data_IF_910140922985
#
_entry.id   IF_910140922985
#
_cell.length_a   1.000
_cell.length_b   1.000
_cell.length_c   1.000
_cell.angle_alpha   90.00
_cell.angle_beta   90.00
_cell.angle_gamma   90.00
#
_symmetry.space_group_name_H-M   'P 1'
#
loop_
_entity.id
_entity.type
_entity.pdbx_description
1 polymer ?
#
# COMPACT_ATOMS: atom_id res chain seq x y z
N UNK A 1 -2.79 11.97 -6.05
CA UNK A 1 -1.84 11.63 -7.58
C UNK A 1 -2.97 11.76 -8.73
N UNK A 2 -4.32 11.57 -8.11
CA UNK A 2 -5.63 11.79 -9.46
C UNK A 2 -5.16 13.25 -10.03
N UNK A 3 -5.31 14.16 -9.34
CA UNK A 3 -5.41 15.46 -9.96
C UNK A 3 -3.97 15.41 -10.85
N UNK A 4 -2.86 15.28 -10.47
CA UNK A 4 -1.76 15.17 -11.76
C UNK A 4 -1.86 14.45 -12.41
N UNK A 5 -2.44 13.19 -12.37
CA UNK A 5 -2.44 12.46 -13.18
C UNK A 5 -3.25 12.63 -14.49
N UNK A 6 -4.44 13.72 -14.23
CA UNK A 6 -5.44 14.50 -14.95
C UNK A 6 -5.21 15.29 -15.47
N UNK A 7 -4.35 16.18 -15.08
CA UNK A 7 -3.31 17.27 -15.61
C UNK A 7 -2.75 16.94 -16.21
N UNK A 8 -1.72 15.67 -16.43
CA UNK A 8 -0.76 15.01 -17.63
C UNK A 8 -1.92 14.87 -18.46
N UNK A 9 -2.71 14.06 -18.46
CA UNK A 9 -3.64 13.14 -19.84
C UNK A 9 -4.43 14.89 -20.27
N UNK A 10 -4.86 15.69 -19.88
CA UNK A 10 -5.61 16.87 -20.43
C UNK A 10 -4.04 17.63 -21.33
N UNK A 11 -3.10 17.16 -20.54
CA UNK A 11 -1.74 18.11 -21.92
C UNK A 11 -1.17 16.82 -22.38
N UNK A 12 -0.94 15.77 -22.32
CA UNK A 12 -0.42 14.58 -23.41
C UNK A 12 -1.40 14.52 -24.25
N UNK A 13 -2.87 14.77 -24.49
CA UNK A 13 -4.08 14.48 -25.45
C UNK A 13 -3.81 15.75 -26.44
N UNK A 14 -3.07 16.65 -25.90
CA UNK A 14 -3.15 18.13 -26.91
C UNK A 14 -1.97 17.19 -28.03
N UNK A 15 -0.93 16.50 -27.76
CA UNK A 15 -0.22 15.83 -28.74
C UNK A 15 -0.13 14.52 -29.50
N UNK A 16 -0.89 13.76 -28.49
CA UNK A 16 -0.67 12.10 -28.86
C UNK A 16 -2.43 11.85 -28.42
N UNK A 17 -2.86 10.62 -29.57
CA UNK A 17 -4.16 10.61 -29.05
C UNK A 17 -4.07 9.14 -28.07
N UNK A 18 -2.70 8.19 -28.18
CA UNK A 18 -2.57 6.86 -27.68
C UNK A 18 -1.26 7.55 -26.76
N UNK A 19 -1.02 6.81 -25.72
CA UNK A 19 0.44 7.04 -24.67
C UNK A 19 0.86 5.73 -23.87
N UNK A 20 1.68 5.43 -23.77
CA UNK A 20 2.60 4.06 -23.66
C UNK A 20 2.73 4.76 -21.80
N UNK A 21 1.99 4.00 -20.50
CA UNK A 21 2.25 4.06 -19.35
C UNK A 21 3.35 3.07 -18.83
N UNK A 22 3.46 3.05 -17.63
CA UNK A 22 4.18 2.22 -17.14
C UNK A 22 3.74 1.28 -15.45
N UNK A 23 1.94 1.44 -15.61
CA UNK A 23 1.30 1.05 -14.55
C UNK A 23 1.38 -0.05 -14.71
N UNK A 24 1.41 -1.24 -13.65
CA UNK A 24 1.89 -2.68 -13.16
C UNK A 24 2.88 -2.97 -13.13
N UNK A 25 3.75 -2.08 -13.37
CA UNK A 25 5.44 -2.24 -13.28
C UNK A 25 5.89 -3.12 -12.15
N UNK A 26 5.43 -2.18 -10.90
CA UNK A 26 5.66 -2.28 -9.27
C UNK A 26 5.39 -3.20 -8.90
N UNK A 27 3.72 -3.35 -9.44
CA UNK A 27 2.98 -4.71 -8.84
C UNK A 27 3.30 -6.14 -9.66
N UNK A 28 4.25 -6.35 -10.65
CA UNK A 28 4.37 -7.23 -11.29
C UNK A 28 5.66 -7.99 -10.82
N UNK A 29 7.05 -6.51 -10.67
CA UNK A 29 8.02 -6.81 -10.04
C UNK A 29 8.16 -6.37 -9.17
N UNK A 30 7.21 -6.26 -7.89
CA UNK A 30 8.22 -6.05 -6.49
C UNK A 30 8.66 -4.45 -6.33
N UNK A 31 8.64 -3.98 -7.23
CA UNK A 31 9.13 -2.80 -7.29
C UNK A 31 8.75 -1.65 -5.87
N UNK A 32 7.62 -1.78 -4.60
CA UNK A 32 7.47 -1.03 -3.95
C UNK A 32 8.39 -1.39 -2.72
N UNK A 33 8.51 0.02 -2.09
CA UNK A 33 9.52 -0.66 -0.66
C UNK A 33 8.89 -1.51 0.23
N UNK A 34 7.20 -1.63 0.34
CA UNK A 34 6.78 -2.41 1.11
C UNK A 34 6.78 -4.11 1.14
N UNK A 35 7.41 -4.40 -0.27
CA UNK A 35 7.91 -5.64 -0.97
C UNK A 35 9.25 -6.14 -0.05
N UNK A 36 10.30 -4.69 0.21
CA UNK A 36 11.39 -4.87 0.96
C UNK A 36 10.98 -4.86 2.59
N UNK A 37 9.95 -4.08 3.23
CA UNK A 37 9.53 -4.12 4.24
C UNK A 37 9.15 -5.89 4.67
N UNK A 38 8.55 -6.61 3.85
CA UNK A 38 8.12 -8.07 4.38
C UNK A 38 9.39 -8.71 4.61
N UNK A 39 10.65 -8.53 4.25
CA UNK A 39 11.77 -9.34 4.85
C UNK A 39 12.28 -8.66 5.99
N UNK A 40 12.39 -7.14 6.18
CA UNK A 40 12.74 -6.70 7.49
C UNK A 40 11.73 -7.42 8.84
N UNK A 41 10.10 -7.37 8.10
CA UNK A 41 8.71 -8.05 9.17
C UNK A 41 9.32 -8.96 9.68
N UNK A 42 9.66 -10.00 9.06
CA UNK A 42 10.00 -11.12 9.14
C UNK A 42 11.03 -11.50 10.47
N UNK A 43 12.29 -10.27 10.38
CA UNK A 43 13.43 -10.80 10.89
C UNK A 43 12.97 -9.79 12.20
N UNK A 44 12.52 -8.82 12.49
CA UNK A 44 12.25 -8.65 13.33
C UNK A 44 11.47 -8.92 14.74
N UNK A 45 10.05 -10.04 13.71
CA UNK A 45 9.33 -11.25 14.47
C UNK A 45 9.92 -12.06 15.07
N UNK A 46 11.26 -11.98 14.59
CA UNK A 46 11.83 -13.43 14.98
C UNK A 46 12.89 -13.03 16.26
N UNK A 47 13.40 -11.80 16.04
CA UNK A 47 14.23 -11.34 16.90
C UNK A 47 13.39 -10.14 18.02
N UNK A 48 12.31 -9.87 17.81
CA UNK A 48 12.03 -9.21 19.32
C UNK A 48 10.43 -10.14 19.68
N UNK A 49 10.48 -10.40 20.86
CA UNK A 49 8.89 -10.50 21.21
C UNK A 49 7.97 -9.84 21.42
N UNK A 50 6.94 -10.22 20.37
CA UNK A 50 5.37 -9.00 20.32
C UNK A 50 5.33 -8.16 21.23
N UNK A 51 5.20 -8.78 22.74
CA UNK A 51 5.00 -8.13 23.61
C UNK A 51 5.89 -6.45 23.94
N UNK A 52 7.11 -6.32 23.21
CA UNK A 52 8.20 -5.26 23.09
C UNK A 52 7.86 -4.30 22.21
N UNK A 53 6.32 -4.72 21.08
CA UNK A 53 6.49 -3.82 19.63
C UNK A 53 5.50 -2.56 20.70
N UNK A 54 4.68 -2.52 21.53
CA UNK A 54 4.00 -1.35 21.42
C UNK A 54 5.22 -0.07 22.48
N UNK A 55 6.24 -0.76 22.86
CA UNK A 55 7.30 0.34 23.55
C UNK A 55 8.24 0.72 22.18
N UNK A 56 8.35 0.08 21.39
CA UNK A 56 9.55 0.52 20.01
C UNK A 56 8.41 1.79 19.79
N UNK A 57 7.37 1.54 19.30
CA UNK A 57 6.41 2.19 18.68
C UNK A 57 6.65 3.54 19.57
N UNK A 58 6.16 3.55 20.91
CA UNK A 58 5.88 4.70 21.84
C UNK A 58 7.97 5.47 21.77
N UNK A 59 8.86 5.07 21.77
CA UNK A 59 10.21 5.25 21.41
C UNK A 59 10.20 5.94 20.36
N UNK A 60 9.98 5.34 18.84
CA UNK A 60 10.28 5.62 17.97
C UNK A 60 9.23 7.57 17.54
N UNK A 61 8.20 7.08 18.50
CA UNK A 61 7.46 8.76 18.41
C UNK A 61 8.45 9.70 19.07
N UNK A 62 9.43 9.27 19.91
CA UNK A 62 10.21 10.53 20.41
C UNK A 62 11.29 11.11 19.52
N UNK A 63 11.46 10.66 18.28
CA UNK A 63 12.61 10.55 16.89
C UNK A 63 12.04 11.73 16.62
N UNK A 64 12.98 12.97 16.00
CA UNK A 64 12.49 14.06 15.79
C UNK A 64 11.94 13.96 13.98
N UNK A 65 11.05 14.67 13.89
CA UNK A 65 10.61 14.65 12.13
C UNK A 65 11.36 15.42 11.80
N UNK A 66 11.99 14.42 10.59
CA UNK A 66 12.87 15.14 9.24
C UNK A 66 11.60 16.15 8.91
N UNK A 67 12.09 17.22 7.73
CA UNK A 67 11.03 17.95 6.67
C UNK A 67 11.36 16.63 4.97
N UNK A 68 12.22 15.81 5.26
CA UNK A 68 12.24 15.26 3.98
C UNK A 68 11.34 13.66 3.66
N UNK A 69 11.07 13.80 2.43
CA UNK A 69 9.67 13.22 1.89
C UNK A 69 10.09 11.57 2.21
N UNK A 70 9.29 10.94 2.96
CA UNK A 70 8.84 9.26 3.37
C UNK A 70 10.42 9.34 4.26
N UNK A 71 10.46 10.22 5.18
CA UNK A 71 12.12 9.81 6.10
C UNK A 71 12.16 8.51 7.11
N UNK A 72 13.37 8.31 7.48
CA UNK A 72 13.54 6.85 8.20
C UNK A 72 12.47 6.62 9.46
N UNK A 73 12.12 7.73 9.96
CA UNK A 73 11.22 7.79 10.96
C UNK A 73 9.91 7.33 10.36
N UNK A 74 9.01 7.66 9.74
CA UNK A 74 8.00 7.30 8.84
C UNK A 74 8.02 6.17 8.22
N UNK A 75 8.77 5.64 7.31
CA UNK A 75 9.03 4.39 6.88
C UNK A 75 8.93 3.19 8.18
N UNK A 76 9.58 3.28 9.33
CA UNK A 76 9.81 2.92 10.75
C UNK A 76 8.35 2.56 11.15
N UNK A 77 7.42 4.09 11.22
CA UNK A 77 6.51 3.48 11.98
C UNK A 77 5.40 3.31 11.11
N UNK A 78 5.63 2.81 9.30
CA UNK A 78 4.70 1.75 8.60
C UNK A 78 4.68 0.62 8.93
N UNK A 79 6.13 0.00 8.69
CA UNK A 79 6.85 -1.56 9.07
C UNK A 79 6.09 -1.49 10.61
N UNK A 80 6.25 -0.86 11.58
CA UNK A 80 5.62 -1.32 12.66
C UNK A 80 4.20 -1.62 13.00
N UNK A 81 3.13 -0.80 12.22
CA UNK A 81 1.99 -1.38 12.04
C UNK A 81 1.14 -2.19 11.27
N UNK A 82 2.44 -2.65 10.77
CA UNK A 82 1.94 -4.28 9.88
C UNK A 82 2.62 -5.26 10.94
N UNK A 83 3.47 -4.99 11.56
CA UNK A 83 4.57 -6.17 12.68
C UNK A 83 2.88 -6.65 13.26
N UNK A 84 2.80 -7.77 14.36
CA UNK A 84 1.80 -7.84 15.45
C UNK A 84 0.30 -8.19 14.47
N UNK A 85 0.40 -7.78 13.40
CA UNK A 85 -1.31 -8.16 12.49
C UNK A 85 -0.59 -9.82 12.06
N UNK A 86 -1.91 -10.39 11.42
CA UNK A 86 -1.39 -11.41 10.50
C UNK A 86 -1.09 -10.93 9.02
N UNK A 87 -0.33 -11.56 8.55
CA UNK A 87 0.47 -11.38 7.41
C UNK A 87 -0.59 -11.08 6.20
N UNK A 88 -1.96 -11.40 5.85
CA UNK A 88 -2.43 -11.21 4.96
C UNK A 88 -2.67 -9.79 5.29
N UNK A 89 -2.98 -8.86 6.55
CA UNK A 89 -3.27 -7.69 6.93
C UNK A 89 -1.77 -6.77 6.72
N UNK A 90 -0.72 -6.82 6.66
CA UNK A 90 0.35 -6.05 6.53
C UNK A 90 -0.08 -5.59 5.28
N UNK A 91 -0.08 -5.85 4.34
CA UNK A 91 -0.12 -4.80 2.73
C UNK A 91 -1.43 -3.90 2.92
N UNK A 92 -2.72 -4.41 3.02
CA UNK A 92 -3.42 -3.16 3.65
C UNK A 92 -3.15 -2.22 4.18
N UNK A 93 -2.62 -2.65 5.58
CA UNK A 93 -2.16 -1.92 6.88
C UNK A 93 -1.06 -1.05 5.91
N UNK A 94 -0.18 -1.39 5.55
CA UNK A 94 0.96 -0.29 4.76
C UNK A 94 0.55 0.59 4.12
N UNK A 95 -0.31 0.10 2.96
CA UNK A 95 -1.03 1.24 2.04
C UNK A 95 -2.21 2.05 2.82
N UNK A 96 -2.38 1.96 3.78
CA UNK A 96 -3.70 2.46 4.28
C UNK A 96 -3.02 4.07 4.65
N UNK A 97 -3.58 5.22 4.61
CA UNK A 97 -3.31 6.44 5.05
C UNK A 97 -3.66 6.75 6.15
N UNK A 98 -4.76 6.05 6.34
CA UNK A 98 -4.71 6.42 7.83
C UNK A 98 -4.77 5.23 8.83
N UNK A 99 -4.60 5.17 9.96
CA UNK A 99 -4.52 4.09 10.75
C UNK A 99 -6.10 3.55 11.68
N UNK A 100 -5.57 2.51 12.37
CA UNK A 100 -7.19 1.72 12.95
C UNK A 100 -7.67 3.14 13.88
N UNK A 101 -7.10 3.69 14.52
CA UNK A 101 -7.48 5.06 15.40
C UNK A 101 -8.29 5.89 14.79
N UNK A 102 -7.40 6.26 13.98
CA UNK A 102 -8.12 7.51 13.12
C UNK A 102 -9.32 7.28 12.23
N UNK A 103 -9.52 5.72 12.16
CA UNK A 103 -11.04 5.30 11.17
C UNK A 103 -11.65 5.65 12.40
N UNK A 104 -11.49 4.44 13.89
CA UNK A 104 -12.98 4.56 14.61
C UNK A 104 -13.11 5.55 15.25
N UNK A 105 -12.04 7.23 15.43
CA UNK A 105 -12.52 8.19 15.41
C UNK A 105 -13.63 9.04 14.86
N UNK A 106 -13.46 8.15 13.26
CA UNK A 106 -14.41 9.15 12.30
C UNK A 106 -15.74 8.41 12.09
N UNK A 107 -15.83 6.99 12.19
CA UNK A 107 -17.10 6.34 12.36
C UNK A 107 -17.52 6.22 13.64
N UNK A 108 -16.75 7.23 15.05
CA UNK A 108 -17.15 6.93 16.06
C UNK A 108 -17.32 5.56 16.28
N UNK A 109 -17.08 4.43 16.20
CA UNK A 109 -16.99 3.22 16.47
C UNK A 109 -16.23 1.94 16.33
N UNK A 110 -15.65 1.24 17.17
CA UNK A 110 -14.82 0.40 16.74
C UNK A 110 -14.73 -0.34 15.58
N UNK A 111 -13.41 -0.68 14.94
CA UNK A 111 -13.46 -1.08 13.85
C UNK A 111 -12.98 -2.10 13.77
N UNK A 112 -13.14 -3.41 13.62
CA UNK A 112 -12.36 -4.90 13.14
C UNK A 112 -11.45 -4.53 11.67
N UNK A 113 -10.55 -4.70 12.33
CA UNK A 113 -9.60 -4.42 10.79
C UNK A 113 -9.47 -6.10 9.89
N UNK A 114 -10.04 -6.91 10.39
CA UNK A 114 -10.11 -8.40 9.29
C UNK A 114 -11.34 -8.15 9.13
N UNK A 115 -12.88 -7.48 9.09
CA UNK A 115 -13.65 -7.20 8.20
C UNK A 115 -13.46 -6.12 7.45
N UNK A 116 -12.74 -5.21 7.97
CA UNK A 116 -12.32 -3.95 7.04
C UNK A 116 -11.61 -3.87 5.72
N UNK A 117 -10.25 -5.50 6.15
CA UNK A 117 -10.13 -5.77 5.02
C UNK A 117 -9.95 -7.11 4.73
N UNK A 118 -11.39 -7.30 3.84
CA UNK A 118 -11.55 -8.76 4.55
C UNK A 118 -11.41 -9.71 2.75
N UNK A 119 -11.45 -8.52 2.25
CA UNK A 119 -11.04 -8.71 0.69
C UNK A 119 -9.74 -9.20 0.30
N UNK A 120 -8.90 -8.46 0.76
CA UNK A 120 -7.58 -8.44 0.94
C UNK A 120 -7.02 -9.78 1.83
N UNK A 121 -7.68 -10.40 2.67
CA UNK A 121 -7.22 -11.64 3.32
C UNK A 121 -8.27 -12.74 2.60
N UNK A 122 -9.24 -12.49 2.03
CA UNK A 122 -9.47 -13.74 0.94
C UNK A 122 -8.72 -13.94 -0.14
N UNK A 123 -8.04 -12.94 -0.46
CA UNK A 123 -7.00 -12.73 -1.84
C UNK A 123 -6.02 -13.53 -1.05
N UNK A 124 -5.12 -13.25 -0.23
CA UNK A 124 -4.45 -14.06 0.27
C UNK A 124 -4.31 -14.86 0.74
N UNK A 125 -5.43 -15.78 1.00
CA UNK A 125 -6.00 -16.78 1.68
C UNK A 125 -6.18 -18.11 0.21
N UNK A 126 -6.57 -17.46 -0.99
CA UNK A 126 -6.59 -18.26 -1.91
C UNK A 126 -5.65 -18.20 -2.86
N UNK A 127 -3.99 -17.76 -2.47
CA UNK A 127 -3.13 -18.03 -2.77
C UNK A 127 -2.47 -19.00 -2.56
N UNK A 128 -2.39 -20.00 -3.43
CA UNK A 128 -1.29 -21.56 -2.92
C UNK A 128 0.15 -21.23 -2.45
N UNK A 129 0.30 -19.72 -3.06
CA UNK A 129 2.04 -19.72 -2.75
C UNK A 129 2.34 -19.68 -0.90
N UNK A 130 3.36 -20.45 -0.77
CA UNK A 130 4.25 -20.60 0.39
C UNK A 130 5.04 -18.72 1.00
N UNK A 131 5.37 -18.28 -0.25
CA UNK A 131 6.16 -17.21 0.15
C UNK A 131 5.74 -16.02 -0.06
N UNK A 132 5.51 -15.30 1.25
CA UNK A 132 5.12 -14.00 1.56
C UNK A 132 4.86 -13.19 0.47
N UNK A 133 6.08 -13.15 -0.49
CA UNK A 133 6.03 -12.25 -1.67
C UNK A 133 5.44 -12.30 -2.75
N UNK A 134 5.35 -13.56 -2.67
CA UNK A 134 4.49 -14.09 -3.95
C UNK A 134 2.70 -14.04 -3.74
N UNK A 135 2.40 -14.29 -2.16
CA UNK A 135 1.30 -13.50 -1.96
C UNK A 135 0.54 -12.44 -2.19
N UNK A 136 1.59 -11.15 -1.19
CA UNK A 136 1.83 -10.27 -1.54
C UNK A 136 2.10 -9.18 -3.18
N UNK A 137 2.43 -10.12 -4.20
CA UNK A 137 2.15 -9.73 -5.48
C UNK A 137 0.76 -9.94 -5.91
N UNK A 138 -0.16 -11.39 -5.77
CA UNK A 138 -1.03 -11.48 -6.13
C UNK A 138 -2.16 -10.33 -5.43
N UNK A 139 -1.83 -10.36 -4.14
CA UNK A 139 -2.46 -8.75 -3.58
C UNK A 139 -2.31 -7.90 -4.43
N UNK A 140 -1.45 -7.26 -4.67
CA UNK A 140 -1.33 -6.00 -5.26
C UNK A 140 -1.54 -5.84 -6.73
N UNK A 141 -1.69 -7.23 -7.66
CA UNK A 141 -2.07 -7.27 -8.66
C UNK A 141 -3.73 -7.30 -8.84
N UNK A 142 -4.18 -8.20 -8.01
CA UNK A 142 -5.78 -8.47 -8.21
C UNK A 142 -6.52 -7.20 -7.48
N UNK A 143 -6.04 -6.99 -6.54
CA UNK A 143 -7.01 -5.77 -5.74
C UNK A 143 -6.28 -4.44 -5.89
N UNK A 144 -4.89 -4.04 -5.58
CA UNK A 144 -4.62 -2.59 -5.82
C UNK A 144 -3.93 -2.03 -7.30
N UNK A 145 -3.72 -2.85 -7.93
CA UNK A 145 -3.71 -2.98 -9.68
C UNK A 145 -4.53 -2.06 -10.04
N UNK A 146 -5.73 -3.29 -10.37
CA UNK A 146 -7.06 -3.29 -10.79
C UNK A 146 -7.92 -1.70 -10.08
N UNK A 147 -8.01 -1.98 -8.96
CA UNK A 147 -8.78 -1.03 -8.02
C UNK A 147 -8.89 0.35 -7.99
N UNK A 148 -7.44 0.44 -8.01
CA UNK A 148 -6.92 1.76 -7.71
C UNK A 148 -6.17 2.17 -9.01
N UNK A 149 -5.18 1.61 -9.62
CA UNK A 149 -3.96 1.92 -10.71
C UNK A 149 -4.94 2.70 -11.69
N UNK A 150 -5.28 1.18 -12.47
CA UNK A 150 -5.63 1.39 -13.70
C UNK A 150 -7.08 2.08 -13.48
N UNK A 151 -7.79 1.69 -12.91
CA UNK A 151 -9.15 2.97 -12.59
C UNK A 151 -8.96 3.88 -12.47
N UNK A 152 -8.18 4.83 -11.58
CA UNK A 152 -7.67 5.99 -11.56
C UNK A 152 -6.76 6.21 -13.01
N UNK A 153 -6.06 5.78 -14.16
CA UNK A 153 -5.64 5.99 -15.24
C UNK A 153 -6.65 6.12 -16.35
N UNK A 154 -7.55 4.98 -16.42
CA UNK A 154 -8.14 5.04 -17.00
C UNK A 154 -9.41 6.23 -17.03
N UNK A 155 -10.08 6.17 -15.69
CA UNK A 155 -10.99 7.21 -15.50
C UNK A 155 -10.50 8.69 -16.05
N UNK A 156 -9.34 9.21 -15.47
CA UNK A 156 -8.38 10.23 -16.08
C UNK A 156 -8.21 10.31 -17.25
N UNK A 157 -7.79 9.48 -17.87
CA UNK A 157 -7.62 9.10 -19.17
C UNK A 157 -8.62 9.82 -20.53
N UNK A 158 -9.71 8.50 -20.13
CA UNK A 158 -10.91 8.85 -20.55
C UNK A 158 -11.44 10.19 -20.97
N UNK A 159 -11.52 11.05 -19.63
CA UNK A 159 -11.88 12.19 -19.37
C UNK A 159 -11.46 13.51 -20.66
N UNK A 160 -10.21 12.83 -21.19
CA UNK A 160 -9.88 14.11 -22.08
C UNK A 160 -9.31 13.07 -23.31
N UNK A 161 -10.31 11.50 -23.66
CA UNK A 161 -10.15 11.37 -25.05
C UNK A 161 -8.60 9.85 -25.08
N UNK A 162 -8.23 10.17 -24.32
CA UNK A 162 -6.51 10.06 -24.15
C UNK A 162 -6.47 8.47 -24.07
N UNK A 163 -6.24 7.62 -25.13
CA UNK A 163 -6.41 6.14 -25.02
C UNK A 163 -4.63 5.59 -23.99
N UNK A 164 -4.94 5.43 -22.87
CA UNK A 164 -3.16 5.05 -22.21
C UNK A 164 -3.07 3.21 -22.22
N UNK A 165 -2.28 2.70 -22.33
CA UNK A 165 -1.54 1.37 -22.74
C UNK A 165 -0.43 1.29 -21.42
N UNK A 166 -0.54 -0.14 -21.14
CA UNK A 166 0.27 -0.36 -19.69
C UNK A 166 0.81 -1.46 -20.45
#
# INVERSE_FOLDING_TARGET
>A
SIVSQFLLCKKTKEKVTVALGGDGGDEIFAGYDTFKAIRFAKIIENLLPRAIHPAITKIIGIVPRSLSYMNFRFKLQRLLMGIGHKEALRQPLWLSPVGKNEVEELFESQVNLEDLFSEAIIEWEKCNEKNPIDKSLQFYGNIFLQNQILTKVDRTSMMHGLEVRS
#
